data_IF_280494647209
#
_entry.id   IF_280494647209
#
_cell.length_a   1.000
_cell.length_b   1.000
_cell.length_c   1.000
_cell.angle_alpha   90.00
_cell.angle_beta   90.00
_cell.angle_gamma   90.00
#
_symmetry.space_group_name_H-M   'P 1'
#
loop_
_entity.id
_entity.type
_entity.pdbx_description
1 polymer ?
#
# COMPACT_ATOMS: atom_id res chain seq x y z
N UNK A 1 11.87 -4.12 -28.42
CA UNK A 1 9.91 -4.13 -28.09
C UNK A 1 9.51 -5.74 -28.17
N UNK A 2 9.95 -6.95 -27.20
CA UNK A 2 9.60 -7.85 -26.89
C UNK A 2 8.11 -7.91 -27.16
N UNK A 3 7.28 -8.46 -27.98
CA UNK A 3 5.75 -9.09 -27.67
C UNK A 3 5.34 -9.65 -26.32
N UNK A 4 4.35 -8.62 -25.88
CA UNK A 4 4.02 -9.37 -24.55
C UNK A 4 2.80 -10.31 -25.02
N UNK A 5 3.19 -11.66 -24.46
CA UNK A 5 3.13 -12.52 -25.11
C UNK A 5 1.94 -13.11 -23.98
N UNK A 6 1.68 -13.92 -24.99
CA UNK A 6 0.39 -15.39 -24.03
C UNK A 6 1.02 -16.00 -22.47
N UNK A 7 2.20 -16.16 -22.48
CA UNK A 7 2.80 -16.41 -21.62
C UNK A 7 3.13 -15.17 -19.91
N UNK A 8 3.14 -13.96 -20.61
CA UNK A 8 3.12 -12.87 -19.98
C UNK A 8 1.72 -12.73 -19.55
N UNK A 9 0.27 -12.73 -19.96
CA UNK A 9 -0.81 -12.65 -19.93
C UNK A 9 -0.85 -13.82 -18.81
N UNK A 10 -0.48 -14.83 -18.82
CA UNK A 10 -0.55 -16.07 -17.88
C UNK A 10 0.00 -15.65 -16.59
N UNK A 11 1.22 -14.98 -16.85
CA UNK A 11 1.68 -14.87 -15.29
C UNK A 11 1.16 -13.62 -14.57
N UNK A 12 0.52 -12.46 -15.64
CA UNK A 12 0.27 -11.67 -15.14
C UNK A 12 -1.08 -11.97 -13.96
N UNK A 13 -1.79 -13.07 -14.66
CA UNK A 13 -2.70 -13.66 -13.99
C UNK A 13 -2.44 -14.28 -12.75
N UNK A 14 -1.47 -15.36 -13.18
CA UNK A 14 -0.75 -16.03 -11.93
C UNK A 14 -0.45 -15.34 -11.09
N UNK A 15 0.56 -14.23 -11.00
CA UNK A 15 1.06 -13.75 -9.91
C UNK A 15 0.06 -12.59 -9.23
N UNK A 16 -0.86 -11.99 -9.62
CA UNK A 16 -2.02 -11.32 -9.35
C UNK A 16 -2.39 -12.29 -8.30
N UNK A 17 -3.04 -13.44 -8.63
CA UNK A 17 -4.33 -14.43 -7.82
C UNK A 17 -3.47 -14.72 -6.68
N UNK A 18 -2.02 -14.66 -6.42
CA UNK A 18 -1.45 -15.31 -6.08
C UNK A 18 -0.70 -13.87 -4.64
N UNK A 19 -0.93 -12.72 -5.11
CA UNK A 19 -0.84 -11.64 -4.46
C UNK A 19 -2.36 -11.59 -3.84
N UNK A 20 -3.31 -11.24 -4.13
CA UNK A 20 -4.52 -11.38 -3.79
C UNK A 20 -4.73 -12.42 -2.65
N UNK A 21 -5.21 -13.68 -3.36
CA UNK A 21 -5.31 -14.66 -2.18
C UNK A 21 -4.66 -14.62 -1.46
N UNK A 22 -3.00 -14.23 -0.84
CA UNK A 22 -2.86 -14.06 0.07
C UNK A 22 -2.60 -13.02 1.19
N UNK A 23 -2.77 -11.39 0.38
CA UNK A 23 -2.84 -10.46 1.31
C UNK A 23 -4.32 -10.15 1.49
N UNK A 24 -4.88 -10.48 0.84
CA UNK A 24 -6.97 -10.51 1.26
C UNK A 24 -6.97 -10.56 2.29
N UNK A 25 -7.05 -11.60 3.19
CA UNK A 25 -7.43 -11.75 4.74
C UNK A 25 -6.53 -10.39 5.58
N UNK A 26 -5.64 -9.90 5.65
CA UNK A 26 -5.22 -8.45 5.95
C UNK A 26 -5.84 -7.39 5.55
N UNK A 27 -5.70 -6.73 4.09
CA UNK A 27 -6.65 -6.40 3.71
C UNK A 27 -7.68 -5.98 4.06
N UNK A 28 -8.54 -7.14 4.35
CA UNK A 28 -10.21 -6.91 4.69
C UNK A 28 -10.32 -6.50 6.55
N UNK A 29 -9.86 -7.11 7.33
CA UNK A 29 -9.53 -7.04 8.59
C UNK A 29 -9.41 -5.36 8.43
N UNK A 30 -8.29 -4.72 7.81
CA UNK A 30 -8.36 -3.55 8.05
C UNK A 30 -9.20 -2.51 7.98
N UNK A 31 -9.80 -2.98 6.38
CA UNK A 31 -10.67 -2.34 6.29
C UNK A 31 -12.48 -2.60 6.79
N UNK A 32 -12.25 -3.54 7.51
CA UNK A 32 -13.62 -3.52 8.47
C UNK A 32 -13.26 -2.70 9.93
N UNK A 33 -11.94 -2.37 10.06
CA UNK A 33 -11.58 -1.60 11.03
C UNK A 33 -12.01 -0.32 11.00
N UNK A 34 -11.73 -0.11 9.56
CA UNK A 34 -12.12 1.24 9.00
C UNK A 34 -13.53 1.42 8.96
N UNK A 35 -14.07 0.95 8.21
CA UNK A 35 -15.25 1.00 8.56
C UNK A 35 -16.30 0.96 9.65
N UNK A 36 -15.77 0.13 10.69
CA UNK A 36 -16.24 0.42 12.36
C UNK A 36 -16.03 1.65 13.15
N UNK A 37 -14.69 2.25 12.75
CA UNK A 37 -14.38 3.76 13.18
C UNK A 37 -15.24 4.94 12.47
N UNK A 38 -15.47 4.68 11.45
CA UNK A 38 -16.57 5.13 10.48
C UNK A 38 -17.58 5.42 11.05
N UNK A 39 -18.58 4.36 11.42
CA UNK A 39 -19.44 3.87 11.81
C UNK A 39 -19.76 4.82 13.43
N UNK A 40 -18.98 4.57 13.92
CA UNK A 40 -18.50 5.32 15.25
C UNK A 40 -18.46 6.88 15.20
N UNK A 41 -17.68 7.23 14.32
CA UNK A 41 -17.85 8.68 13.90
C UNK A 41 -19.24 9.27 13.89
N UNK A 42 -20.02 8.42 12.91
CA UNK A 42 -20.74 8.75 12.64
C UNK A 42 -21.82 8.86 13.54
N UNK A 43 -21.94 8.15 14.70
CA UNK A 43 -22.92 8.06 15.53
C UNK A 43 -22.66 9.12 16.60
N UNK A 44 -21.54 10.14 16.64
CA UNK A 44 -20.99 10.81 17.65
C UNK A 44 -22.10 12.27 16.64
N UNK A 45 -23.11 12.47 17.24
CA UNK A 45 -23.95 14.02 17.10
C UNK A 45 -22.96 14.99 17.43
N UNK A 46 -22.82 16.00 16.88
CA UNK A 46 -21.72 17.21 17.12
C UNK A 46 -22.55 17.89 18.18
N UNK A 47 -22.60 17.64 19.90
CA UNK A 47 -22.97 17.92 21.03
C UNK A 47 -22.20 19.26 21.02
N UNK A 48 -22.06 20.03 20.45
CA UNK A 48 -21.27 21.79 20.31
C UNK A 48 -21.47 22.45 19.02
N UNK A 49 -22.57 22.38 18.36
CA UNK A 49 -23.33 23.97 17.56
C UNK A 49 -24.52 24.61 17.62
N UNK A 50 -23.96 25.02 19.40
CA UNK A 50 -24.96 26.31 19.96
C UNK A 50 -23.77 27.41 18.91
N UNK A 51 -24.36 28.05 17.99
CA UNK A 51 -23.76 29.63 17.51
C UNK A 51 -22.62 29.73 16.49
N UNK A 52 -23.20 28.98 15.38
CA UNK A 52 -22.82 30.15 13.50
C UNK A 52 -23.16 29.54 12.79
N UNK A 53 -24.58 27.98 13.07
CA UNK A 53 -25.17 28.01 11.31
C UNK A 53 -25.92 28.81 10.86
N UNK A 54 -26.06 30.28 11.37
CA UNK A 54 -26.78 31.68 10.86
C UNK A 54 -26.04 32.38 10.07
N UNK A 55 -25.07 32.41 9.80
CA UNK A 55 -23.86 33.10 8.89
C UNK A 55 -23.60 32.83 7.44
N UNK A 56 -23.48 31.53 7.27
CA UNK A 56 -22.99 30.75 5.99
C UNK A 56 -23.78 30.52 4.86
N UNK A 57 -25.35 30.82 4.87
CA UNK A 57 -25.95 30.42 3.93
C UNK A 57 -26.21 31.51 3.03
N UNK A 58 -25.74 32.40 2.57
CA UNK A 58 -25.36 33.75 1.93
C UNK A 58 -24.30 33.51 0.90
N UNK A 59 -23.55 33.21 0.13
CA UNK A 59 -22.88 33.09 -0.47
C UNK A 59 -23.14 31.15 -1.97
N UNK A 60 -23.44 31.77 -2.99
CA UNK A 60 -23.22 30.94 -4.39
C UNK A 60 -22.02 30.20 -4.63
N UNK A 61 -21.46 29.59 -3.95
CA UNK A 61 -20.48 28.89 -4.40
C UNK A 61 -20.23 27.49 -4.42
N UNK A 62 -21.34 27.12 -4.01
CA UNK A 62 -21.88 25.40 -4.06
C UNK A 62 -22.11 25.12 -5.55
N UNK A 63 -22.08 25.70 -6.20
CA UNK A 63 -21.41 25.34 -7.73
C UNK A 63 -20.26 25.82 -8.73
N UNK A 64 -19.37 26.27 -9.10
CA UNK A 64 -18.04 26.84 -8.99
C UNK A 64 -16.91 25.86 -8.70
N UNK A 65 -16.85 25.14 -8.02
CA UNK A 65 -16.04 23.69 -8.34
C UNK A 65 -16.18 22.43 -8.54
N UNK A 66 -16.16 21.92 -9.84
CA UNK A 66 -16.94 20.75 -10.64
C UNK A 66 -16.32 19.80 -10.07
N UNK A 67 -16.08 19.28 -8.65
CA UNK A 67 -15.59 18.48 -7.95
C UNK A 67 -16.65 17.32 -7.83
N UNK A 68 -17.48 17.23 -8.35
CA UNK A 68 -18.37 16.22 -7.74
C UNK A 68 -17.96 15.55 -6.22
N UNK A 69 -19.40 15.38 -5.42
CA UNK A 69 -18.85 14.64 -4.35
C UNK A 69 -17.61 13.61 -4.04
N UNK A 70 -16.53 14.49 -2.79
CA UNK A 70 -15.35 13.83 -2.31
C UNK A 70 -16.23 12.94 -1.54
N UNK A 71 -16.61 11.85 -2.55
CA UNK A 71 -16.92 10.68 -1.44
C UNK A 71 -15.33 9.96 -0.89
N UNK A 72 -15.45 10.15 0.26
CA UNK A 72 -14.14 9.48 1.29
C UNK A 72 -12.99 9.97 0.32
N UNK A 73 -12.28 10.59 1.16
CA UNK A 73 -11.18 11.34 1.84
C UNK A 73 -10.77 10.16 3.12
N UNK A 74 -11.32 9.21 3.00
CA UNK A 74 -11.05 8.10 3.80
C UNK A 74 -10.57 6.56 2.44
N UNK A 75 -10.91 6.61 1.35
CA UNK A 75 -9.82 5.60 0.63
C UNK A 75 -8.42 5.77 -0.28
N UNK A 76 -8.30 7.40 0.21
CA UNK A 76 -7.27 7.71 -0.42
C UNK A 76 -6.01 7.13 0.52
N UNK A 77 -6.51 6.52 2.11
CA UNK A 77 -5.84 6.18 3.06
C UNK A 77 -4.22 5.06 2.76
N UNK A 78 -5.28 4.14 1.81
CA UNK A 78 -4.28 3.72 0.68
C UNK A 78 -3.29 4.06 0.21
N UNK A 79 -3.48 5.31 -0.24
CA UNK A 79 -2.37 6.02 -1.31
C UNK A 79 -1.15 6.77 -0.53
N UNK A 80 -0.94 6.40 1.20
CA UNK A 80 -0.30 6.75 1.45
C UNK A 80 0.85 6.28 1.41
N UNK A 81 1.94 7.22 0.86
CA UNK A 81 3.21 6.95 0.29
C UNK A 81 4.00 5.56 1.10
N UNK A 82 3.78 5.20 2.52
CA UNK A 82 4.38 4.13 3.03
C UNK A 82 3.53 2.58 3.26
N UNK A 83 2.09 2.98 2.65
CA UNK A 83 1.76 1.61 1.84
C UNK A 83 1.70 1.69 1.01
N UNK A 84 1.71 2.12 0.30
CA UNK A 84 1.96 2.12 -1.08
C UNK A 84 3.51 1.56 -1.58
N UNK A 85 4.61 1.89 -0.89
CA UNK A 85 5.88 0.71 -0.55
C UNK A 85 5.76 -0.12 -0.45
N UNK A 86 4.70 -0.16 0.72
CA UNK A 86 5.04 -1.67 1.40
C UNK A 86 3.52 -2.39 0.81
N UNK A 87 2.88 -2.23 0.15
CA UNK A 87 1.70 -2.96 -0.69
C UNK A 87 2.64 -3.83 -1.85
N UNK A 88 3.06 -2.80 -2.68
CA UNK A 88 4.18 -2.38 -4.23
C UNK A 88 4.80 -3.64 -3.77
N UNK A 89 6.03 -3.53 -2.51
CA UNK A 89 7.44 -4.60 -2.59
C UNK A 89 5.75 -6.07 -2.33
N UNK A 90 5.05 -5.95 -1.26
CA UNK A 90 4.67 -7.17 -1.06
C UNK A 90 4.12 -7.83 -2.22
N UNK A 91 3.58 -7.30 -3.07
CA UNK A 91 3.07 -7.71 -4.21
C UNK A 91 3.55 -8.55 -5.19
N UNK A 92 4.80 -7.71 -5.48
CA UNK A 92 6.21 -7.94 -6.04
C UNK A 92 6.44 -9.41 -5.76
N UNK A 93 7.04 -8.92 -4.62
CA UNK A 93 7.70 -10.54 -4.01
C UNK A 93 6.96 -11.58 -4.43
N UNK A 94 5.81 -11.62 -4.11
CA UNK A 94 4.59 -13.08 -4.02
C UNK A 94 4.53 -12.83 -5.40
N UNK A 95 4.07 -12.25 -5.68
CA UNK A 95 3.87 -12.52 -7.49
C UNK A 95 5.51 -13.14 -7.89
N UNK A 96 6.52 -12.59 -7.72
CA UNK A 96 7.42 -13.64 -8.35
C UNK A 96 8.18 -14.84 -7.64
N UNK A 97 7.84 -15.05 -6.23
CA UNK A 97 7.61 -16.20 -5.58
C UNK A 97 6.95 -17.19 -6.60
N UNK A 98 5.78 -16.98 -7.14
CA UNK A 98 4.97 -17.64 -7.73
C UNK A 98 5.32 -18.01 -9.31
N UNK A 99 5.57 -16.94 -10.21
CA UNK A 99 5.70 -17.10 -11.26
C UNK A 99 7.25 -16.93 -12.03
N UNK A 100 8.08 -16.40 -10.75
CA UNK A 100 9.19 -16.33 -11.79
C UNK A 100 9.66 -15.05 -11.82
N UNK A 101 10.56 -14.75 -12.26
CA UNK A 101 10.69 -12.91 -13.41
C UNK A 101 9.62 -12.33 -13.58
N UNK A 102 9.76 -11.47 -13.95
CA UNK A 102 8.42 -10.87 -14.66
C UNK A 102 9.52 -9.41 -15.38
N UNK A 103 8.50 -9.07 -16.34
CA UNK A 103 9.11 -8.31 -16.99
C UNK A 103 8.15 -6.92 -16.76
N UNK A 104 9.01 -5.80 -16.94
CA UNK A 104 8.19 -4.68 -16.69
C UNK A 104 6.99 -4.00 -16.40
N UNK A 105 6.38 -4.42 -17.78
CA UNK A 105 4.59 -4.47 -18.23
C UNK A 105 4.09 -5.38 -17.67
N UNK A 106 4.44 -6.78 -17.16
CA UNK A 106 3.93 -7.37 -16.52
C UNK A 106 3.83 -7.30 -14.95
N UNK A 107 4.83 -6.71 -14.40
CA UNK A 107 4.78 -6.69 -12.84
C UNK A 107 3.87 -5.37 -12.92
N UNK A 108 3.85 -4.30 -13.61
CA UNK A 108 2.88 -3.15 -13.45
C UNK A 108 1.43 -3.83 -13.66
N UNK A 109 1.36 -4.53 -14.47
CA UNK A 109 -0.07 -5.06 -14.39
C UNK A 109 -0.31 -5.86 -13.63
N UNK A 110 0.68 -6.83 -12.69
CA UNK A 110 0.51 -7.48 -11.65
C UNK A 110 0.35 -6.57 -10.50
N UNK A 111 0.82 -5.45 -10.60
CA UNK A 111 0.84 -4.16 -9.14
C UNK A 111 -0.62 -3.43 -9.19
N UNK A 112 -0.87 -3.19 -10.25
CA UNK A 112 -2.14 -1.86 -10.44
C UNK A 112 -3.60 -3.06 -10.21
N UNK A 113 -3.14 -4.17 -10.91
CA UNK A 113 -4.67 -5.41 -10.71
C UNK A 113 -4.45 -5.74 -8.93
N UNK A 114 -3.23 -6.51 -8.53
CA UNK A 114 -3.39 -6.61 -7.23
C UNK A 114 -3.84 -5.58 -6.05
N UNK A 115 -3.49 -4.47 -6.75
CA UNK A 115 -3.90 -3.34 -5.34
C UNK A 115 -4.59 -3.33 -5.76
N UNK A 116 -5.90 -2.53 -6.87
CA UNK A 116 -6.96 -2.23 -7.23
C UNK A 116 -7.89 -3.41 -6.58
N UNK A 117 -7.70 -5.33 -6.87
CA UNK A 117 -8.51 -6.42 -6.12
C UNK A 117 -8.19 -5.68 -4.87
N UNK A 118 -7.23 -5.17 -4.10
CA UNK A 118 -7.24 -5.67 -2.30
C UNK A 118 -8.09 -4.31 -2.03
N UNK A 119 -7.61 -3.09 -2.07
CA UNK A 119 -8.44 -2.12 -1.79
C UNK A 119 -9.45 -1.24 -2.39
N UNK A 120 -10.20 -1.77 -3.38
CA UNK A 120 -11.45 -1.09 -4.07
C UNK A 120 -10.70 -0.33 -4.89
N UNK A 121 -9.51 0.57 -5.03
CA UNK A 121 -9.08 1.83 -5.73
C UNK A 121 -9.25 1.54 -6.91
N UNK A 122 -9.27 2.65 -7.67
CA UNK A 122 -8.48 2.91 -9.59
C UNK A 122 -6.82 2.01 -9.32
N UNK A 123 -6.52 0.74 -10.05
CA UNK A 123 -5.15 0.46 -9.95
C UNK A 123 -4.06 1.55 -10.58
N UNK A 124 -4.72 2.59 -11.67
CA UNK A 124 -3.94 3.46 -12.29
C UNK A 124 -3.60 4.37 -11.45
N UNK A 125 -4.26 4.67 -10.43
CA UNK A 125 -3.68 5.48 -9.50
C UNK A 125 -2.77 5.25 -8.83
N UNK A 126 -2.49 3.81 -8.69
CA UNK A 126 -1.28 3.08 -7.57
C UNK A 126 0.04 3.06 -8.50
N UNK A 127 -0.56 3.26 -10.21
CA UNK A 127 0.78 3.20 -11.26
C UNK A 127 1.61 4.73 -11.19
N UNK A 128 0.75 5.66 -10.42
CA UNK A 128 1.14 7.16 -11.17
C UNK A 128 1.95 7.47 -9.97
N UNK A 129 1.24 6.54 -8.52
CA UNK A 129 1.99 6.89 -7.23
C UNK A 129 3.16 6.24 -7.31
N UNK A 130 3.44 4.63 -8.00
CA UNK A 130 4.33 4.41 -7.91
C UNK A 130 5.90 4.81 -8.57
N UNK A 131 5.43 5.72 -10.36
CA UNK A 131 6.08 6.64 -11.27
C UNK A 131 6.98 7.78 -10.43
N UNK A 132 5.64 8.51 -9.53
CA UNK A 132 6.28 9.54 -8.87
C UNK A 132 7.36 8.97 -7.60
N UNK A 133 6.80 8.19 -6.96
CA UNK A 133 7.97 7.67 -5.83
C UNK A 133 9.35 7.11 -6.59
N UNK A 134 9.29 6.63 -7.61
CA UNK A 134 10.46 6.39 -8.37
C UNK A 134 11.31 7.39 -9.04
N UNK A 135 11.11 8.43 -9.14
CA UNK A 135 11.64 10.26 -9.38
C UNK A 135 12.00 10.47 -8.22
N UNK A 136 11.02 10.75 -7.00
CA UNK A 136 11.33 11.15 -6.01
C UNK A 136 11.15 10.54 -4.75
N UNK A 137 12.02 9.38 -4.37
CA UNK A 137 11.46 8.75 -3.26
C UNK A 137 11.23 9.35 -1.92
N UNK A 138 9.81 9.45 -1.20
CA UNK A 138 10.23 9.77 0.14
C UNK A 138 10.48 8.77 0.83
N UNK A 139 11.14 9.48 2.48
CA UNK A 139 11.50 8.52 3.55
C UNK A 139 9.98 7.65 3.65
N UNK A 140 9.24 8.14 3.82
CA UNK A 140 7.93 7.13 4.13
C UNK A 140 7.67 5.84 3.35
N UNK A 141 7.97 6.34 1.66
CA UNK A 141 7.49 4.96 0.84
C UNK A 141 9.04 4.05 1.02
N UNK A 142 10.37 4.59 1.26
CA UNK A 142 11.37 3.81 1.30
C UNK A 142 11.31 3.00 2.71
N UNK A 143 11.02 3.48 3.65
CA UNK A 143 10.01 2.71 4.99
C UNK A 143 9.14 1.77 4.63
N UNK A 144 8.50 2.00 4.03
CA UNK A 144 7.04 0.99 3.61
C UNK A 144 7.80 0.07 2.63
N UNK A 145 8.56 0.03 1.73
CA UNK A 145 9.04 -1.28 0.73
C UNK A 145 10.29 -1.97 2.06
N UNK A 146 11.27 -1.46 3.04
CA UNK A 146 11.42 -2.29 3.54
C UNK A 146 11.00 -2.84 4.57
N UNK A 147 9.64 -2.56 5.31
CA UNK A 147 8.87 -3.34 6.04
C UNK A 147 7.76 -4.14 5.28
N UNK A 148 7.79 -3.91 4.17
CA UNK A 148 6.94 -5.07 3.05
C UNK A 148 7.99 -6.17 2.61
N UNK A 149 9.14 -6.27 2.47
CA UNK A 149 10.17 -6.97 2.57
C UNK A 149 10.71 -7.82 4.00
N UNK A 150 10.22 -7.20 5.20
CA UNK A 150 9.98 -7.88 6.44
C UNK A 150 9.18 -8.75 6.86
N UNK A 151 7.89 -7.96 6.51
CA UNK A 151 6.50 -8.39 6.48
C UNK A 151 6.77 -10.25 5.87
N UNK A 152 6.96 -9.48 4.42
CA UNK A 152 6.88 -11.20 3.49
C UNK A 152 7.98 -12.23 3.73
N UNK A 153 9.53 -11.81 4.53
CA UNK A 153 10.12 -12.52 5.02
C UNK A 153 8.93 -13.67 6.41
N UNK A 154 8.19 -12.69 7.31
CA UNK A 154 7.49 -13.53 8.12
C UNK A 154 6.74 -14.36 8.01
N UNK A 155 5.91 -13.77 6.75
CA UNK A 155 4.86 -14.01 5.99
C UNK A 155 5.01 -15.58 5.34
N UNK A 156 6.24 -15.92 4.80
CA UNK A 156 6.40 -16.81 4.33
C UNK A 156 7.33 -17.75 4.22
N UNK A 157 8.33 -17.36 5.07
CA UNK A 157 9.35 -18.10 6.14
C UNK A 157 10.99 -17.60 5.06
N UNK A 158 10.60 -17.26 3.82
CA UNK A 158 11.82 -16.83 2.97
C UNK A 158 12.32 -15.77 2.97
N UNK A 159 14.30 -15.37 3.01
CA UNK A 159 14.39 -14.38 2.50
C UNK A 159 13.85 -13.63 1.44
N UNK A 160 13.90 -12.71 1.20
CA UNK A 160 12.95 -12.00 -0.07
C UNK A 160 14.36 -12.15 -1.49
N UNK A 161 13.85 -12.40 -2.48
CA UNK A 161 14.82 -12.54 -3.31
C UNK A 161 15.65 -11.52 -3.87
N UNK A 162 16.93 -11.73 -3.79
CA UNK A 162 17.94 -10.22 -4.34
C UNK A 162 17.32 -9.82 -5.92
N UNK A 163 17.20 -8.58 -6.05
CA UNK A 163 17.18 -7.70 -6.94
C UNK A 163 17.54 -8.84 -8.57
N UNK A 164 16.96 -8.89 -9.43
CA UNK A 164 17.34 -9.14 -10.65
C UNK A 164 17.28 -8.10 -11.73
N UNK A 165 17.98 -8.45 -13.17
CA UNK A 165 18.30 -7.47 -14.23
C UNK A 165 17.19 -7.26 -14.58
N UNK A 166 15.50 -7.66 -14.77
CA UNK A 166 14.42 -7.31 -14.75
C UNK A 166 13.66 -6.43 -13.86
N UNK A 167 14.12 -6.80 -12.63
CA UNK A 167 13.64 -5.58 -11.40
C UNK A 167 14.91 -4.87 -11.13
N UNK A 168 15.37 -3.90 -11.86
CA UNK A 168 16.21 -3.53 -11.39
C UNK A 168 16.16 -2.53 -9.75
N UNK A 169 17.54 -2.18 -9.44
CA UNK A 169 17.61 -1.62 -8.10
C UNK A 169 16.82 -0.42 -8.43
N UNK A 170 15.77 -0.29 -8.82
CA UNK A 170 14.61 1.04 -8.02
C UNK A 170 14.04 -0.06 -7.00
N UNK A 171 13.82 -1.39 -6.89
CA UNK A 171 13.48 -1.93 -5.84
C UNK A 171 14.44 -2.27 -4.83
N UNK A 172 16.15 -2.42 -5.38
CA UNK A 172 17.02 -2.38 -4.28
C UNK A 172 17.97 -0.78 -4.57
N UNK A 173 17.04 0.42 -5.65
CA UNK A 173 18.03 1.43 -5.07
C UNK A 173 16.98 2.14 -4.20
N UNK A 174 16.10 1.75 -3.47
CA UNK A 174 15.31 2.24 -2.24
C UNK A 174 16.06 1.50 -1.20
N UNK A 175 16.46 -0.28 -1.44
CA UNK A 175 17.16 -0.16 -0.62
C UNK A 175 18.77 -0.30 -0.26
N UNK A 176 19.09 0.59 -1.50
CA UNK A 176 20.80 1.07 -1.01
C UNK A 176 20.59 2.56 -0.70
N UNK A 177 19.32 3.27 -0.33
CA UNK A 177 20.06 4.35 1.13
C UNK A 177 20.88 4.42 1.49
N UNK A 178 22.25 5.12 1.38
CA UNK A 178 22.97 5.02 2.53
C UNK A 178 22.72 4.45 3.35
N UNK A 179 23.80 4.02 4.30
CA UNK A 179 23.33 3.31 5.74
C UNK A 179 22.38 4.42 6.64
N UNK A 180 21.45 3.55 7.01
CA UNK A 180 20.51 5.00 8.59
C UNK A 180 21.99 5.39 9.01
N UNK A 181 22.20 6.58 9.78
CA UNK A 181 23.84 6.85 10.42
C UNK A 181 22.79 6.34 11.69
N UNK A 182 24.24 5.59 11.91
CA UNK A 182 23.95 4.16 13.13
C UNK A 182 22.96 4.42 14.18
N UNK A 183 21.69 4.23 14.14
CA UNK A 183 20.62 4.15 15.41
C UNK A 183 21.40 3.55 16.73
N UNK A 184 21.59 4.21 17.76
CA UNK A 184 22.19 3.60 18.69
C UNK A 184 21.64 2.17 19.07
N UNK A 185 22.27 0.78 19.42
CA UNK A 185 21.87 -0.12 19.25
C UNK A 185 20.35 0.02 20.16
N UNK A 186 19.32 0.07 19.87
CA UNK A 186 17.85 -0.27 20.32
C UNK A 186 18.61 -1.96 20.73
N UNK A 187 18.58 -2.52 21.84
CA UNK A 187 18.51 -3.54 22.24
C UNK A 187 17.47 -4.83 21.49
N UNK A 188 17.99 -6.05 20.92
CA UNK A 188 17.32 -6.78 20.31
C UNK A 188 16.22 -7.32 21.55
N UNK A 189 15.16 -6.61 21.92
CA UNK A 189 13.97 -7.42 22.76
C UNK A 189 13.24 -8.88 21.64
N UNK A 190 13.75 -9.09 23.16
CA UNK A 190 12.87 -10.78 23.24
C UNK A 190 12.09 -10.69 21.62
N UNK A 191 12.24 -11.16 20.29
CA UNK A 191 11.47 -11.29 19.70
C UNK A 191 10.18 -12.60 20.11
N UNK A 192 9.63 -12.37 21.02
CA UNK A 192 8.35 -13.14 20.89
C UNK A 192 7.61 -13.47 19.19
N UNK A 193 7.17 -14.75 18.97
CA UNK A 193 7.14 -14.88 17.50
C UNK A 193 5.97 -14.38 17.24
N UNK A 194 5.87 -13.00 16.60
CA UNK A 194 4.85 -12.39 15.93
C UNK A 194 3.75 -13.12 14.97
N UNK A 195 2.73 -13.57 15.50
CA UNK A 195 1.94 -13.67 13.97
C UNK A 195 1.43 -12.79 12.58
N UNK A 196 1.70 -13.12 11.49
CA UNK A 196 1.69 -12.39 10.82
C UNK A 196 0.27 -11.54 10.59
N UNK A 197 -0.67 -11.66 11.36
CA UNK A 197 -1.55 -10.64 12.19
C UNK A 197 -0.93 -9.53 12.75
N UNK A 198 -0.66 -9.76 13.62
CA UNK A 198 0.21 -8.83 15.00
C UNK A 198 1.39 -8.13 14.29
N UNK A 199 2.06 -8.68 13.09
CA UNK A 199 2.89 -8.01 12.21
C UNK A 199 2.46 -6.81 11.46
N UNK A 200 1.14 -7.74 10.43
CA UNK A 200 0.46 -6.73 10.20
C UNK A 200 -0.42 -5.24 10.89
N UNK A 201 -0.65 -5.43 11.89
CA UNK A 201 -1.15 -4.69 12.57
C UNK A 201 0.15 -3.81 13.05
N UNK A 202 1.09 -4.00 13.77
CA UNK A 202 2.23 -3.30 13.76
C UNK A 202 2.75 -2.21 12.55
N UNK A 203 2.58 -2.72 11.22
CA UNK A 203 3.24 -2.14 10.03
C UNK A 203 2.35 -0.98 9.61
N UNK A 204 0.89 -1.76 9.40
CA UNK A 204 -0.25 -0.91 8.47
C UNK A 204 -1.20 0.11 9.59
N UNK A 205 -1.56 -0.71 10.89
CA UNK A 205 -2.66 0.14 11.39
C UNK A 205 -2.58 1.61 11.49
N UNK A 206 -1.04 1.70 12.16
CA UNK A 206 -0.68 3.07 12.80
C UNK A 206 -0.84 4.23 11.72
N UNK A 207 -0.52 3.61 10.75
CA UNK A 207 -0.85 4.55 9.06
C UNK A 207 -2.59 4.51 8.51
N UNK A 208 -3.29 3.75 8.98
CA UNK A 208 -4.66 4.15 8.36
C UNK A 208 -5.37 4.93 9.18
N UNK A 209 -4.88 5.82 10.27
CA UNK A 209 -4.94 6.81 11.23
C UNK A 209 -5.85 6.48 12.35
N UNK A 210 -5.29 6.36 13.36
CA UNK A 210 -5.02 6.10 15.15
C UNK A 210 -5.21 7.62 15.54
#
# INVERSE_FOLDING_TARGET
MLAFGLLDLWKVRAGRRAAVSLLSPFVARSQARLAARRADAGTREPTTAVGLGALGRLGGLDRLAGLGDVEDTSDSVWLDPYLVGFLATLITLVAKRKTGPLNEEALASVQEGAFSALTGLDGGLFGVELVLAGQSPSRAFAEGCLDGGRFYALLTGDAPPRGDAETPDWAAGFFHQPPPEPALAVESAATAALTPFDAWDAFVEPRLGA
#
